data_IF_158564959617
#
_entry.id   IF_158564959617
#
_cell.length_a   1.000
_cell.length_b   1.000
_cell.length_c   1.000
_cell.angle_alpha   90.00
_cell.angle_beta   90.00
_cell.angle_gamma   90.00
#
_symmetry.space_group_name_H-M   'P 1'
#
loop_
_entity.id
_entity.type
_entity.pdbx_description
1 polymer ?
#
# COMPACT_ATOMS: atom_id res chain seq x y z
N UNK A 1 -23.02 19.20 -3.27
CA UNK A 1 -22.40 17.88 -3.37
C UNK A 1 -21.30 17.73 -3.03
N UNK A 2 -21.26 15.98 -2.50
CA UNK A 2 -19.99 15.76 -2.03
C UNK A 2 -19.83 15.18 -3.22
N UNK A 3 -18.64 15.22 -4.31
CA UNK A 3 -18.33 15.09 -5.35
C UNK A 3 -16.86 14.39 -5.36
N UNK A 4 -16.10 13.23 -6.09
CA UNK A 4 -15.11 13.16 -6.09
C UNK A 4 -14.89 13.78 -7.52
N UNK A 5 -13.17 14.19 -8.03
CA UNK A 5 -12.70 15.04 -9.05
C UNK A 5 -11.56 14.13 -9.71
N UNK A 6 -11.18 13.78 -10.75
CA UNK A 6 -10.34 13.44 -11.46
C UNK A 6 -9.62 14.10 -12.41
N UNK A 7 -8.62 14.84 -12.40
CA UNK A 7 -7.61 15.78 -13.21
C UNK A 7 -6.40 14.67 -13.85
N UNK A 8 -6.55 14.18 -15.33
CA UNK A 8 -5.57 13.82 -16.16
C UNK A 8 -5.16 15.10 -16.66
N UNK A 9 -3.70 14.93 -16.29
CA UNK A 9 -2.71 15.92 -16.69
C UNK A 9 -1.19 15.94 -16.73
N UNK A 10 -0.55 16.63 -17.69
CA UNK A 10 0.94 16.95 -17.42
C UNK A 10 1.32 17.94 -16.62
N UNK A 11 1.71 17.06 -14.96
CA UNK A 11 2.37 17.57 -13.75
C UNK A 11 3.12 17.77 -13.29
N UNK A 12 3.76 18.32 -12.36
CA UNK A 12 4.76 18.21 -11.13
C UNK A 12 4.32 18.22 -10.25
N UNK A 13 5.07 17.60 -8.83
CA UNK A 13 4.30 17.84 -7.50
C UNK A 13 5.57 17.96 -6.60
N UNK A 14 5.53 18.63 -5.46
CA UNK A 14 6.82 19.44 -4.34
C UNK A 14 5.55 19.22 -3.06
N UNK A 15 6.20 18.07 -2.14
CA UNK A 15 5.46 17.58 -0.76
C UNK A 15 6.74 18.17 0.00
N UNK A 16 6.33 19.16 1.05
CA UNK A 16 7.17 19.67 1.90
C UNK A 16 6.13 19.57 3.45
N UNK A 17 7.29 19.03 4.58
CA UNK A 17 6.75 18.90 5.73
C UNK A 17 7.62 18.02 6.74
N UNK A 18 7.18 16.84 7.23
CA UNK A 18 7.62 15.64 7.43
C UNK A 18 8.46 15.03 6.99
N UNK A 19 9.01 15.27 5.37
CA UNK A 19 9.64 14.58 4.80
C UNK A 19 9.15 15.60 3.77
N UNK A 20 10.32 15.90 2.49
CA UNK A 20 10.74 16.49 1.01
C UNK A 20 10.65 15.73 0.30
N UNK A 21 9.59 15.42 -0.28
CA UNK A 21 9.76 14.97 -2.34
C UNK A 21 9.09 15.41 -2.81
N UNK A 22 9.86 14.89 -4.25
CA UNK A 22 9.45 15.72 -5.78
C UNK A 22 8.94 14.50 -6.43
N UNK A 23 8.32 15.28 -7.33
CA UNK A 23 7.79 14.25 -8.78
C UNK A 23 8.02 15.40 -9.51
N UNK A 24 8.90 14.91 -10.29
CA UNK A 24 9.43 15.69 -12.26
C UNK A 24 8.03 15.75 -12.89
N UNK A 25 7.98 16.49 -14.17
CA UNK A 25 7.11 16.76 -15.12
C UNK A 25 6.86 15.44 -16.18
N UNK A 26 5.52 14.95 -15.30
CA UNK A 26 5.02 13.44 -16.34
C UNK A 26 3.79 13.60 -16.02
N UNK A 27 2.95 13.34 -17.62
CA UNK A 27 1.70 12.67 -17.43
C UNK A 27 1.41 11.82 -16.72
N UNK A 28 0.00 12.63 -15.28
CA UNK A 28 -0.29 11.80 -14.15
C UNK A 28 -1.98 11.60 -13.99
N UNK A 29 -2.71 10.78 -13.25
CA UNK A 29 -3.76 11.28 -12.89
C UNK A 29 -3.87 11.68 -11.05
N UNK A 30 -4.91 12.56 -10.82
CA UNK A 30 -5.11 13.22 -9.87
C UNK A 30 -6.56 12.66 -9.30
N UNK A 31 -6.81 11.98 -8.12
CA UNK A 31 -7.82 11.60 -7.53
C UNK A 31 -7.77 12.64 -6.20
N UNK A 32 -8.74 13.38 -6.59
CA UNK A 32 -9.37 14.66 -5.47
C UNK A 32 -11.08 13.84 -4.57
N UNK A 33 -10.38 13.42 -3.64
CA UNK A 33 -12.16 12.79 -2.87
C UNK A 33 -12.97 14.16 -2.23
N UNK A 34 -14.18 13.92 -1.99
CA UNK A 34 -14.82 14.61 -1.79
C UNK A 34 -14.60 15.37 -0.16
N UNK A 35 -14.08 14.72 0.59
CA UNK A 35 -13.08 15.15 1.67
C UNK A 35 -11.57 16.07 1.48
N UNK A 36 -11.71 16.34 0.12
CA UNK A 36 -10.26 17.08 0.26
C UNK A 36 -9.00 16.12 -0.24
N UNK A 37 -9.35 14.78 0.61
CA UNK A 37 -7.95 13.74 0.31
C UNK A 37 -7.33 13.80 -1.17
N UNK A 38 -6.10 13.84 -1.17
CA UNK A 38 -5.72 14.04 -2.97
C UNK A 38 -4.60 13.21 -3.22
N UNK A 39 -4.69 12.60 -4.46
CA UNK A 39 -3.89 11.33 -4.51
C UNK A 39 -3.14 11.41 -5.83
N UNK A 40 -1.68 10.92 -6.61
CA UNK A 40 -1.82 11.41 -7.62
C UNK A 40 -0.91 9.80 -8.14
N UNK A 41 -1.35 9.21 -9.17
CA UNK A 41 -0.55 8.28 -9.81
C UNK A 41 -0.07 8.36 -10.73
N UNK A 42 0.52 7.47 -11.14
CA UNK A 42 1.21 7.22 -12.42
C UNK A 42 0.62 5.88 -13.25
N UNK A 43 0.77 5.32 -14.46
CA UNK A 43 0.39 4.57 -14.71
C UNK A 43 1.17 3.51 -14.95
N UNK A 44 2.13 3.90 -14.67
CA UNK A 44 3.55 2.63 -14.46
C UNK A 44 3.18 2.27 -12.92
N UNK A 45 3.38 0.79 -12.31
CA UNK A 45 4.24 0.44 -11.26
C UNK A 45 3.56 0.81 -10.00
N UNK A 46 2.55 0.96 -10.03
CA UNK A 46 1.64 0.95 -8.00
C UNK A 46 0.70 0.93 -7.88
N UNK A 47 -0.07 -0.34 -8.13
CA UNK A 47 -1.48 0.36 -6.88
C UNK A 47 -1.75 1.11 -6.07
N UNK A 48 -0.69 1.79 -5.63
CA UNK A 48 -0.68 2.49 -4.45
C UNK A 48 0.03 3.76 -4.99
N UNK A 49 -1.09 5.18 -4.52
CA UNK A 49 -0.13 6.59 -5.17
C UNK A 49 1.24 6.79 -4.75
N UNK A 50 1.81 7.89 -5.93
CA UNK A 50 3.16 7.90 -6.09
C UNK A 50 3.19 9.37 -4.79
N UNK A 51 2.09 10.34 -4.54
CA UNK A 51 2.35 10.88 -3.51
C UNK A 51 0.53 10.86 -2.91
N UNK A 52 -0.08 11.67 -1.63
CA UNK A 52 -1.32 11.74 -1.23
C UNK A 52 -0.83 12.81 -0.10
N UNK A 53 -2.30 13.31 -0.03
CA UNK A 53 -2.25 14.26 1.21
C UNK A 53 -4.10 13.53 1.70
N UNK A 54 -3.94 13.12 2.76
CA UNK A 54 -4.80 12.57 3.19
C UNK A 54 -6.04 13.69 4.29
N UNK A 55 -7.09 13.39 4.15
CA UNK A 55 -7.80 14.55 4.85
C UNK A 55 -7.68 14.42 6.54
N UNK A 56 -7.58 15.29 7.48
CA UNK A 56 -8.06 16.79 7.00
C UNK A 56 -7.63 17.60 6.44
N UNK A 57 -7.60 17.87 4.98
CA UNK A 57 -6.95 19.29 4.56
C UNK A 57 -7.33 20.33 3.51
N UNK A 58 -6.80 21.23 2.78
CA UNK A 58 -7.77 21.90 2.46
C UNK A 58 -6.82 22.03 0.85
N UNK A 59 -7.81 21.94 -0.54
CA UNK A 59 -6.81 22.33 -1.42
C UNK A 59 -7.20 24.08 -2.25
N UNK A 60 -6.16 24.71 -2.50
CA UNK A 60 -6.56 26.22 -3.05
C UNK A 60 -6.15 25.58 -4.21
N UNK A 61 -6.75 26.61 -5.11
CA UNK A 61 -6.67 26.41 -7.09
C UNK A 61 -6.06 27.82 -6.75
N UNK A 62 -4.58 27.79 -7.30
CA UNK A 62 -4.15 29.48 -7.49
C UNK A 62 -3.72 29.35 -9.57
N UNK A 63 -4.25 30.21 -9.77
CA UNK A 63 -3.57 30.52 -11.17
C UNK A 63 -2.29 31.47 -11.02
N UNK A 64 -1.50 30.99 -12.07
CA UNK A 64 0.02 32.00 -11.90
C UNK A 64 0.19 32.64 -12.18
N UNK A 65 0.30 34.05 -11.72
CA UNK A 65 0.86 35.15 -12.35
C UNK A 65 1.12 35.34 -13.92
N UNK A 66 0.74 36.03 -14.70
CA UNK A 66 1.14 36.42 -16.09
C UNK A 66 2.74 37.08 -16.18
N UNK A 67 3.60 36.97 -16.08
CA UNK A 67 5.42 37.34 -15.49
C UNK A 67 4.97 38.35 -17.24
N UNK A 68 4.50 39.79 -16.95
CA UNK A 68 4.06 40.51 -17.72
C UNK A 68 5.78 40.96 -18.50
N UNK A 69 6.05 40.61 -19.62
CA UNK A 69 7.25 40.78 -20.70
C UNK A 69 7.81 41.77 -20.65
N UNK A 70 8.36 42.67 -19.89
CA UNK A 70 9.12 44.24 -18.96
C UNK A 70 10.10 44.19 -20.88
N UNK A 71 9.89 44.97 -21.62
CA UNK A 71 11.07 44.93 -22.54
C UNK A 71 12.25 46.10 -22.32
N UNK A 72 13.09 46.32 -22.47
CA UNK A 72 14.08 47.20 -22.74
C UNK A 72 15.72 46.51 -23.50
N UNK A 73 15.93 46.91 -24.24
CA UNK A 73 17.42 46.61 -25.21
C UNK A 73 18.55 47.09 -24.56
N UNK A 74 19.45 46.28 -25.79
CA UNK A 74 21.16 47.41 -25.78
C UNK A 74 21.55 46.29 -27.18
N UNK A 75 21.94 47.09 -28.05
CA UNK A 75 22.21 46.35 -29.06
C UNK A 75 23.87 46.89 -28.43
N UNK A 76 24.77 46.07 -29.41
CA UNK A 76 26.08 46.22 -29.81
C UNK A 76 27.01 44.53 -30.37
N UNK A 77 27.29 44.28 -31.31
CA UNK A 77 27.68 44.81 -32.93
C UNK A 77 28.92 43.39 -33.36
N UNK A 78 28.63 43.32 -34.40
CA UNK A 78 29.56 42.19 -35.09
C UNK A 78 30.75 41.19 -34.80
N UNK A 79 31.27 40.46 -35.40
CA UNK A 79 31.97 40.05 -37.03
C UNK A 79 32.01 38.79 -37.25
N UNK A 80 32.15 38.30 -38.65
CA UNK A 80 31.83 37.27 -39.58
C UNK A 80 32.84 37.01 -39.36
N UNK A 81 32.98 35.38 -39.69
CA UNK A 81 34.06 34.76 -40.08
C UNK A 81 33.75 33.69 -40.78
N UNK A 82 34.08 33.32 -42.28
CA UNK A 82 33.98 31.95 -42.96
C UNK A 82 34.55 30.96 -43.12
N UNK A 83 34.49 29.80 -42.73
CA UNK A 83 34.51 28.60 -43.58
C UNK A 83 36.15 27.57 -43.41
N UNK A 84 36.40 26.58 -43.56
CA UNK A 84 35.33 25.28 -43.81
C UNK A 84 35.79 23.81 -43.36
N UNK A 85 35.60 22.79 -43.64
CA UNK A 85 35.54 21.39 -43.41
C UNK A 85 36.98 20.68 -42.31
N UNK A 86 36.56 20.01 -41.70
CA UNK A 86 37.05 18.26 -41.26
C UNK A 86 36.39 17.50 -40.73
N UNK A 87 36.04 16.02 -41.17
CA UNK A 87 36.27 14.95 -40.51
C UNK A 87 35.10 14.50 -39.66
N UNK A 88 34.37 14.06 -39.60
CA UNK A 88 33.54 12.76 -38.95
C UNK A 88 34.21 11.78 -38.31
N UNK A 89 33.97 11.56 -36.75
CA UNK A 89 34.81 10.07 -36.12
C UNK A 89 33.41 9.70 -35.30
N UNK A 90 33.04 8.60 -35.86
CA UNK A 90 31.81 7.99 -34.94
C UNK A 90 32.47 7.42 -33.94
N UNK A 91 30.98 7.57 -33.24
CA UNK A 91 31.16 7.09 -31.59
C UNK A 91 29.66 6.67 -31.27
N UNK A 92 29.29 5.67 -30.72
CA UNK A 92 28.38 4.76 -30.04
C UNK A 92 26.73 4.88 -29.95
N UNK A 93 25.95 4.20 -30.63
CA UNK A 93 24.45 4.31 -30.40
C UNK A 93 23.96 4.72 -29.35
N UNK A 94 24.34 5.62 -27.96
CA UNK A 94 24.01 5.61 -26.82
C UNK A 94 23.42 7.14 -26.78
N UNK A 95 23.63 7.72 -27.76
CA UNK A 95 23.30 8.94 -27.78
C UNK A 95 22.08 9.82 -28.00
N UNK A 96 20.59 8.64 -28.17
CA UNK A 96 19.69 9.09 -28.78
C UNK A 96 18.43 9.63 -27.43
N UNK A 97 19.08 8.98 -26.38
CA UNK A 97 18.11 9.16 -25.17
C UNK A 97 18.49 10.39 -24.35
N UNK A 98 19.26 10.81 -24.69
CA UNK A 98 19.66 12.37 -23.84
C UNK A 98 19.33 13.48 -24.06
N UNK A 99 18.64 13.85 -25.48
CA UNK A 99 17.90 15.00 -26.31
C UNK A 99 16.38 15.29 -25.79
N UNK A 100 15.75 14.93 -25.06
CA UNK A 100 14.54 15.03 -24.66
C UNK A 100 14.19 15.51 -23.61
N UNK A 101 15.27 15.22 -22.49
CA UNK A 101 14.63 15.78 -21.58
C UNK A 101 14.94 17.16 -20.98
N UNK A 102 15.45 18.00 -22.24
CA UNK A 102 15.76 19.57 -21.64
C UNK A 102 14.40 20.54 -22.10
N UNK A 103 14.19 19.91 -22.76
CA UNK A 103 12.35 20.79 -23.47
C UNK A 103 11.50 21.06 -22.49
N UNK A 104 11.36 20.37 -21.24
CA UNK A 104 10.45 20.16 -20.84
C UNK A 104 10.15 21.58 -19.11
N UNK A 105 11.06 22.26 -19.11
CA UNK A 105 11.40 22.94 -18.15
C UNK A 105 10.74 24.16 -18.52
N UNK A 106 10.20 24.51 -19.92
CA UNK A 106 9.59 25.55 -20.01
C UNK A 106 8.28 25.76 -20.51
N UNK A 107 7.35 25.14 -20.61
CA UNK A 107 6.14 24.95 -20.09
C UNK A 107 5.15 25.17 -19.48
N UNK A 108 4.35 26.69 -19.60
CA UNK A 108 3.72 27.87 -18.79
C UNK A 108 2.94 26.59 -17.83
N UNK A 109 3.21 26.92 -16.87
CA UNK A 109 2.05 26.48 -15.23
C UNK A 109 0.85 27.11 -15.83
N UNK A 110 -0.08 26.42 -15.58
CA UNK A 110 -1.40 26.73 -16.32
C UNK A 110 -2.25 27.28 -14.71
N UNK A 111 -2.02 26.19 -14.06
CA UNK A 111 -2.58 26.34 -12.33
C UNK A 111 -1.69 25.41 -11.63
N UNK A 112 -1.64 25.73 -10.26
CA UNK A 112 -1.25 25.55 -9.12
C UNK A 112 -2.21 24.99 -8.23
N UNK A 113 -2.51 23.11 -7.29
CA UNK A 113 -3.16 23.15 -6.56
C UNK A 113 -2.25 23.10 -5.06
N UNK A 114 -2.21 23.86 -4.40
CA UNK A 114 -2.25 23.75 -2.87
C UNK A 114 -2.91 22.78 -2.08
N UNK A 115 -1.94 22.31 -1.76
CA UNK A 115 -3.10 21.24 -0.57
C UNK A 115 -2.38 21.00 0.41
N UNK A 116 -2.60 21.70 1.74
CA UNK A 116 -2.32 21.57 3.29
C UNK A 116 -2.90 20.61 3.76
N UNK A 117 -2.42 20.24 5.11
CA UNK A 117 -2.82 19.40 6.13
C UNK A 117 -2.98 20.58 6.96
N UNK A 118 -4.31 20.04 7.66
CA UNK A 118 -5.20 20.84 8.97
C UNK A 118 -4.40 20.86 10.13
N UNK A 119 -3.58 19.45 10.74
CA UNK A 119 -2.86 19.22 11.47
C UNK A 119 -1.22 19.33 11.40
N UNK A 120 -0.82 19.61 10.37
CA UNK A 120 0.30 19.63 10.00
C UNK A 120 1.11 20.74 9.02
N UNK A 121 2.27 20.69 9.20
CA UNK A 121 2.61 21.75 7.96
C UNK A 121 3.04 21.04 6.77
N UNK A 122 2.30 20.24 6.84
CA UNK A 122 2.84 19.60 5.02
C UNK A 122 1.46 19.98 4.52
N UNK A 123 2.50 20.77 3.20
CA UNK A 123 2.11 21.09 1.93
C UNK A 123 2.46 20.18 0.87
N UNK A 124 1.21 19.28 -0.71
CA UNK A 124 1.50 19.42 -1.42
C UNK A 124 1.38 20.28 -2.22
N UNK A 125 2.60 21.04 -3.28
CA UNK A 125 1.80 21.80 -4.08
C UNK A 125 2.36 21.44 -5.43
N UNK A 126 0.26 20.83 -6.16
CA UNK A 126 1.02 20.01 -7.47
C UNK A 126 0.44 21.53 -8.69
N UNK A 127 1.62 21.17 -9.86
CA UNK A 127 1.55 22.16 -10.67
C UNK A 127 1.20 21.58 -11.83
N UNK A 128 0.22 22.08 -12.94
CA UNK A 128 -0.64 21.62 -13.57
C UNK A 128 -0.02 22.25 -14.88
N UNK A 129 0.67 21.80 -16.11
CA UNK A 129 0.99 22.58 -17.46
C UNK A 129 -0.20 22.55 -18.35
N UNK A 130 -0.37 21.23 -18.90
CA UNK A 130 -1.76 20.69 -19.51
C UNK A 130 -2.78 19.70 -18.95
N UNK A 131 -3.91 20.22 -19.23
CA UNK A 131 -5.18 19.39 -18.88
C UNK A 131 -5.60 18.81 -19.65
N UNK A 132 -5.79 16.98 -19.53
CA UNK A 132 -6.47 16.65 -20.78
C UNK A 132 -7.90 15.94 -20.34
N UNK A 133 -7.87 16.13 -19.02
CA UNK A 133 -9.83 15.75 -18.26
C UNK A 133 -9.52 16.37 -16.94
N UNK A 134 -10.70 16.93 -16.81
CA UNK A 134 -11.20 17.28 -15.48
C UNK A 134 -12.58 16.96 -14.89
N UNK A 135 -12.51 16.61 -14.58
CA UNK A 135 -14.09 15.73 -14.51
C UNK A 135 -14.68 15.41 -12.96
N UNK A 136 -16.09 15.79 -12.71
CA UNK A 136 -16.13 15.46 -11.28
C UNK A 136 -17.89 14.63 -11.03
N UNK A 137 -17.66 13.85 -10.22
CA UNK A 137 -18.72 12.96 -10.18
C UNK A 137 -19.28 12.32 -9.12
N UNK A 138 -20.81 12.31 -8.50
CA UNK A 138 -21.37 12.51 -7.18
C UNK A 138 -21.56 10.71 -7.44
N UNK A 139 -20.58 9.92 -6.52
CA UNK A 139 -20.98 8.86 -6.76
C UNK A 139 -21.78 7.96 -5.93
N UNK A 140 -23.08 8.81 -5.03
CA UNK A 140 -24.03 8.48 -4.43
C UNK A 140 -23.49 8.01 -3.14
N UNK A 141 -24.29 6.90 -2.36
CA UNK A 141 -24.04 6.41 -0.77
C UNK A 141 -23.79 5.41 -1.21
N UNK A 142 -22.47 4.89 -0.59
CA UNK A 142 -21.64 4.15 -0.39
C UNK A 142 -21.98 3.34 0.65
N UNK A 143 -22.38 2.02 -0.24
CA UNK A 143 -22.70 0.89 1.30
C UNK A 143 -21.41 0.51 1.89
N UNK A 144 -20.32 0.86 1.67
CA UNK A 144 -19.23 0.47 2.34
C UNK A 144 -18.33 -0.84 1.70
N UNK A 145 -17.18 -1.04 2.40
CA UNK A 145 -16.89 -2.34 2.15
C UNK A 145 -17.16 -3.55 2.98
N UNK A 146 -18.24 -4.56 2.69
CA UNK A 146 -18.43 -5.35 3.37
C UNK A 146 -17.16 -6.32 3.08
N UNK A 147 -15.94 -6.39 4.37
CA UNK A 147 -15.06 -7.48 4.58
C UNK A 147 -15.96 -8.70 5.10
N UNK A 148 -15.90 -10.09 4.02
CA UNK A 148 -16.62 -11.69 4.86
C UNK A 148 -15.16 -11.50 5.38
N UNK A 149 -15.53 -12.00 7.26
CA UNK A 149 -14.66 -11.94 8.29
C UNK A 149 -14.07 -13.31 8.35
N UNK A 150 -13.63 -13.81 6.64
CA UNK A 150 -13.13 -15.38 6.89
C UNK A 150 -11.95 -15.56 7.48
N UNK A 151 -11.32 -15.19 8.16
CA UNK A 151 -10.12 -14.88 9.31
C UNK A 151 -10.83 -15.28 10.61
N UNK A 152 -12.10 -14.62 10.86
CA UNK A 152 -12.80 -14.25 12.29
C UNK A 152 -13.88 -16.23 12.07
N UNK A 153 -13.80 -16.61 10.74
CA UNK A 153 -14.78 -17.76 10.83
C UNK A 153 -13.88 -19.16 11.00
N UNK A 154 -12.22 -18.63 9.94
CA UNK A 154 -11.75 -19.77 10.26
C UNK A 154 -11.32 -19.95 11.49
N UNK A 155 -11.30 -18.93 12.81
CA UNK A 155 -10.57 -18.73 14.10
C UNK A 155 -11.34 -19.30 15.03
N UNK A 156 -13.20 -19.48 14.45
CA UNK A 156 -14.05 -20.06 15.33
C UNK A 156 -14.19 -21.60 15.24
N UNK A 157 -14.29 -21.85 13.84
CA UNK A 157 -14.06 -23.38 13.12
C UNK A 157 -12.69 -24.11 14.18
N UNK A 158 -12.13 -23.51 13.77
CA UNK A 158 -10.73 -24.40 14.37
C UNK A 158 -10.97 -24.36 16.05
N UNK A 159 -11.40 -23.53 16.28
CA UNK A 159 -11.42 -23.67 17.86
C UNK A 159 -12.56 -24.53 18.23
N UNK A 160 -13.95 -24.81 17.63
CA UNK A 160 -14.47 -25.52 17.94
C UNK A 160 -14.06 -26.66 17.57
N UNK A 161 -13.44 -27.42 16.40
CA UNK A 161 -13.07 -28.67 15.77
C UNK A 161 -11.40 -28.25 16.13
N UNK A 162 -11.31 -28.15 17.39
CA UNK A 162 -9.37 -27.85 17.98
C UNK A 162 -8.84 -29.67 17.47
N UNK A 163 -9.43 -30.92 17.92
CA UNK A 163 -8.87 -31.76 17.72
C UNK A 163 -8.41 -31.91 15.75
N UNK A 164 -8.27 -31.06 15.42
CA UNK A 164 -7.75 -31.03 13.66
C UNK A 164 -6.30 -30.70 13.78
N UNK A 165 -5.97 -30.26 15.19
CA UNK A 165 -4.33 -29.96 14.93
C UNK A 165 -3.24 -31.06 15.94
N UNK A 166 -4.37 -32.20 16.26
CA UNK A 166 -3.46 -33.47 16.87
C UNK A 166 -4.81 -34.41 17.13
N UNK A 167 -5.13 -35.46 17.48
CA UNK A 167 -6.37 -36.10 18.80
C UNK A 167 -5.56 -35.41 20.24
N UNK A 168 -6.76 -35.64 20.65
CA UNK A 168 -6.69 -34.87 22.22
C UNK A 168 -6.33 -33.46 22.42
N UNK A 169 -6.50 -32.61 21.55
CA UNK A 169 -5.91 -31.69 21.85
C UNK A 169 -7.15 -30.95 22.35
N UNK A 170 -6.92 -29.72 22.80
CA UNK A 170 -7.70 -29.18 24.00
C UNK A 170 -7.70 -27.13 23.96
N UNK A 171 -8.72 -26.70 23.49
CA UNK A 171 -8.67 -25.20 23.68
C UNK A 171 -8.77 -25.02 25.12
N UNK A 172 -7.37 -23.86 24.60
CA UNK A 172 -7.56 -23.20 26.37
C UNK A 172 -7.80 -21.75 25.74
N UNK A 173 -8.00 -20.78 24.63
CA UNK A 173 -8.77 -19.27 24.08
C UNK A 173 -7.98 -19.43 22.85
N UNK A 174 -9.46 -18.57 22.90
CA UNK A 174 -9.33 -17.44 21.49
C UNK A 174 -8.57 -16.52 21.81
N UNK A 175 -8.23 -15.71 20.67
CA UNK A 175 -7.70 -14.27 21.24
C UNK A 175 -6.87 -14.32 22.77
N UNK A 176 -5.74 -15.46 22.28
CA UNK A 176 -5.11 -15.37 23.97
C UNK A 176 -4.17 -14.14 24.17
N UNK A 177 -4.15 -13.23 25.36
CA UNK A 177 -3.67 -11.98 25.36
C UNK A 177 -2.09 -12.23 25.49
N UNK A 178 -1.65 -11.07 24.91
CA UNK A 178 -0.03 -10.89 25.29
C UNK A 178 -0.07 -9.72 25.32
N UNK A 179 1.65 -9.04 25.87
CA UNK A 179 2.25 -7.74 25.68
C UNK A 179 2.47 -7.50 24.53
N UNK A 180 2.08 -8.23 23.45
CA UNK A 180 2.75 -7.46 21.64
C UNK A 180 1.11 -8.11 20.67
N UNK A 181 -0.14 -8.10 21.24
CA UNK A 181 -1.22 -8.61 20.70
C UNK A 181 -1.51 -10.14 21.15
N UNK A 182 -2.95 -10.33 20.83
CA UNK A 182 -3.28 -11.45 20.77
C UNK A 182 -2.65 -12.49 20.00
N UNK A 183 -2.96 -13.97 20.19
CA UNK A 183 -2.34 -14.85 19.62
C UNK A 183 -4.33 -15.82 19.25
N UNK A 184 -4.06 -15.95 18.35
CA UNK A 184 -5.25 -16.32 17.71
C UNK A 184 -5.66 -17.19 18.43
N UNK A 185 -5.40 -18.46 18.49
CA UNK A 185 -5.69 -19.52 19.44
C UNK A 185 -4.77 -19.88 19.89
N UNK A 186 -4.86 -20.23 21.42
CA UNK A 186 -3.75 -21.31 22.15
C UNK A 186 -4.66 -21.97 22.46
N UNK A 187 -4.04 -23.42 22.51
CA UNK A 187 -4.29 -24.94 22.80
C UNK A 187 -3.23 -25.39 23.23
N UNK A 188 -3.95 -26.84 24.10
CA UNK A 188 -2.91 -27.69 24.59
C UNK A 188 -2.79 -28.95 23.89
N UNK A 189 -1.72 -29.62 23.33
CA UNK A 189 -2.00 -31.25 22.53
C UNK A 189 -2.29 -32.44 23.17
N UNK A 190 -2.39 -33.81 22.98
CA UNK A 190 -2.64 -34.41 23.44
C UNK A 190 -1.21 -34.73 24.52
N UNK A 191 -0.43 -34.32 24.55
CA UNK A 191 0.65 -34.92 25.54
C UNK A 191 1.13 -33.57 26.52
N UNK A 192 -0.26 -32.82 26.83
CA UNK A 192 0.02 -31.78 27.71
C UNK A 192 0.77 -30.17 27.09
N UNK A 193 1.50 -30.10 26.35
CA UNK A 193 2.01 -29.34 25.40
C UNK A 193 1.28 -27.98 25.10
N UNK A 194 1.98 -26.68 25.06
CA UNK A 194 0.88 -25.44 25.03
C UNK A 194 1.35 -25.52 22.91
N UNK A 195 0.47 -25.12 22.74
CA UNK A 195 0.23 -24.98 21.18
C UNK A 195 -0.57 -23.09 20.92
N UNK A 196 0.56 -22.42 20.39
CA UNK A 196 -0.01 -21.46 20.02
C UNK A 196 0.08 -21.31 18.14
N UNK A 197 -1.02 -21.29 18.10
CA UNK A 197 -1.86 -20.73 16.76
C UNK A 197 -1.99 -19.82 15.86
N UNK A 198 -1.45 -19.25 14.58
CA UNK A 198 -1.64 -18.13 14.32
C UNK A 198 -2.01 -18.34 12.61
N UNK A 199 -3.41 -18.11 12.37
CA UNK A 199 -4.61 -18.38 11.09
C UNK A 199 -4.60 -17.38 10.87
N UNK A 200 -4.40 -17.31 9.04
CA UNK A 200 -4.68 -16.99 7.87
C UNK A 200 -5.51 -17.01 6.85
N UNK A 201 -6.19 -16.28 6.54
CA UNK A 201 -6.64 -17.05 4.94
C UNK A 201 -6.07 -16.62 3.49
N UNK A 202 -4.64 -16.09 3.73
CA UNK A 202 -3.71 -16.22 2.74
C UNK A 202 -1.93 -15.92 3.83
N UNK A 203 -1.49 -17.14 4.01
CA UNK A 203 -0.82 -17.26 4.59
C UNK A 203 0.72 -16.25 4.06
N UNK A 204 0.81 -15.82 4.59
CA UNK A 204 2.45 -15.31 4.39
C UNK A 204 3.63 -14.99 5.17
N UNK A 205 4.90 -14.38 4.70
CA UNK A 205 5.79 -14.39 5.55
C UNK A 205 5.49 -13.51 7.00
N UNK A 206 4.59 -12.61 6.66
CA UNK A 206 4.20 -11.62 7.62
C UNK A 206 3.65 -12.69 8.89
N UNK A 207 2.75 -13.83 8.62
CA UNK A 207 1.60 -14.55 9.67
C UNK A 207 2.98 -15.77 10.34
N UNK A 208 4.22 -15.79 9.47
CA UNK A 208 4.84 -16.69 10.24
C UNK A 208 6.23 -15.98 11.02
N UNK A 209 6.33 -14.67 10.80
CA UNK A 209 7.17 -13.54 11.84
C UNK A 209 6.12 -13.12 12.74
N UNK A 210 5.33 -12.95 12.86
CA UNK A 210 4.20 -12.79 13.73
C UNK A 210 4.10 -14.17 14.95
N UNK A 211 3.81 -15.28 14.58
CA UNK A 211 4.08 -16.56 15.17
C UNK A 211 5.64 -16.81 15.42
N UNK A 212 6.17 -16.44 14.76
CA UNK A 212 7.97 -16.20 15.90
C UNK A 212 7.74 -15.14 16.84
N UNK A 213 7.13 -14.29 16.63
CA UNK A 213 6.99 -13.28 17.98
C UNK A 213 6.38 -14.00 19.22
N UNK A 214 5.77 -14.61 18.65
CA UNK A 214 4.90 -14.75 20.19
C UNK A 214 5.50 -15.77 20.93
N UNK A 215 5.62 -17.57 20.26
CA UNK A 215 6.48 -18.44 20.63
C UNK A 215 7.58 -17.74 21.33
N UNK A 216 8.26 -16.93 20.96
CA UNK A 216 9.72 -16.68 21.59
C UNK A 216 8.88 -15.95 22.72
N UNK A 217 8.14 -15.40 22.24
CA UNK A 217 7.17 -14.42 23.95
C UNK A 217 7.46 -15.40 25.02
N UNK A 218 6.23 -16.59 24.56
CA UNK A 218 5.31 -17.03 25.49
C UNK A 218 6.47 -18.55 26.05
N UNK A 219 7.61 -19.02 25.16
CA UNK A 219 8.22 -19.58 25.84
C UNK A 219 9.34 -18.91 26.77
N UNK A 220 9.42 -17.53 27.20
CA UNK A 220 10.11 -16.87 28.10
C UNK A 220 9.29 -17.45 29.41
N UNK A 221 7.86 -17.83 30.21
CA UNK A 221 7.12 -18.13 30.99
C UNK A 221 7.50 -19.53 30.87
N UNK A 222 7.55 -19.75 32.36
CA UNK A 222 7.66 -20.78 32.80
C UNK A 222 6.49 -21.55 32.96
N UNK A 223 5.08 -21.25 32.79
CA UNK A 223 4.03 -21.68 32.68
C UNK A 223 3.55 -22.06 31.85
N UNK A 224 4.21 -21.93 30.69
CA UNK A 224 3.82 -22.19 29.23
C UNK A 224 4.53 -22.38 28.52
N UNK A 225 6.37 -22.34 28.81
CA UNK A 225 7.14 -23.93 28.10
C UNK A 225 6.92 -25.00 28.36
N UNK A 226 6.94 -25.43 27.14
CA UNK A 226 7.39 -25.21 26.15
C UNK A 226 6.17 -25.28 25.25
N UNK A 227 6.10 -23.80 24.82
CA UNK A 227 4.98 -23.30 23.07
C UNK A 227 5.65 -23.83 22.18
N UNK A 228 4.96 -24.76 21.73
CA UNK A 228 4.70 -25.12 19.67
C UNK A 228 4.31 -24.13 18.99
N UNK A 229 4.74 -24.00 17.71
CA UNK A 229 3.88 -23.29 16.97
C UNK A 229 3.13 -23.98 15.83
N UNK A 230 2.08 -23.51 15.42
CA UNK A 230 1.50 -23.78 14.02
C UNK A 230 0.80 -22.73 13.58
N UNK A 231 1.22 -22.64 12.02
CA UNK A 231 1.03 -21.32 10.84
C UNK A 231 -0.41 -22.33 10.40
N UNK A 232 -1.41 -21.55 10.21
CA UNK A 232 -2.87 -22.33 9.49
C UNK A 232 -3.31 -21.19 8.91
N UNK A 233 -3.57 -21.59 7.45
CA UNK A 233 -4.16 -21.12 6.42
C UNK A 233 -5.01 -21.52 5.70
N UNK A 234 -6.06 -21.15 4.93
CA UNK A 234 -6.68 -21.42 3.57
C UNK A 234 -5.59 -22.28 2.46
N UNK A 235 -4.80 -21.11 2.28
CA UNK A 235 -3.32 -21.30 1.48
C UNK A 235 -2.08 -20.43 1.73
N UNK A 236 -1.04 -21.66 1.73
CA UNK A 236 0.08 -20.91 2.60
C UNK A 236 0.75 -20.75 1.14
N UNK A 237 1.63 -19.58 1.15
CA UNK A 237 3.08 -19.43 -0.29
C UNK A 237 4.13 -20.27 0.56
N UNK A 238 4.38 -20.96 -0.52
CA UNK A 238 6.05 -21.40 -1.14
C UNK A 238 7.01 -21.20 -0.10
N UNK A 239 7.25 -20.06 -0.46
CA UNK A 239 8.37 -19.06 0.90
C UNK A 239 7.70 -19.12 2.54
N UNK A 240 6.37 -18.86 2.83
CA UNK A 240 6.20 -18.52 3.93
C UNK A 240 6.06 -20.01 4.75
N UNK A 241 5.96 -21.39 4.10
CA UNK A 241 6.15 -22.59 4.31
C UNK A 241 7.08 -22.78 4.42
N UNK A 242 8.34 -22.59 3.92
CA UNK A 242 9.65 -22.81 3.57
C UNK A 242 10.25 -22.51 5.21
N UNK A 243 10.00 -20.69 5.37
CA UNK A 243 10.00 -20.22 7.03
C UNK A 243 9.63 -20.88 7.86
N UNK A 244 8.10 -21.09 7.59
CA UNK A 244 7.23 -21.87 9.14
C UNK A 244 8.44 -23.04 9.35
N UNK A 245 8.64 -24.34 8.46
CA UNK A 245 9.00 -25.16 8.53
C UNK A 245 10.99 -25.20 9.16
N UNK A 246 11.58 -24.00 8.72
CA UNK A 246 12.93 -23.57 9.54
C UNK A 246 12.82 -23.44 10.57
N UNK A 247 11.74 -22.60 11.09
CA UNK A 247 11.22 -22.23 12.40
C UNK A 247 10.46 -23.22 13.47
N UNK A 248 10.84 -24.19 13.13
CA UNK A 248 10.12 -25.61 13.05
C UNK A 248 8.51 -25.36 13.63
N UNK A 249 7.93 -24.57 13.05
CA UNK A 249 6.34 -24.42 13.10
C UNK A 249 5.84 -25.46 12.37
N UNK A 250 4.79 -26.17 12.05
CA UNK A 250 3.67 -26.97 11.95
C UNK A 250 3.00 -26.54 10.80
N UNK A 251 2.83 -26.67 9.79
CA UNK A 251 1.76 -25.44 8.79
C UNK A 251 0.44 -26.63 8.53
N UNK A 252 -0.42 -25.69 8.75
CA UNK A 252 -1.85 -26.19 8.42
C UNK A 252 -2.53 -26.19 7.76
N UNK A 253 -2.89 -26.59 6.41
CA UNK A 253 -3.94 -25.60 5.25
C UNK A 253 -5.66 -26.74 6.09
N UNK A 254 -6.60 -25.50 6.12
CA UNK A 254 -7.50 -25.11 6.68
C UNK A 254 -8.67 -25.09 5.78
N UNK A 255 -9.28 -25.94 5.31
CA UNK A 255 -10.50 -26.25 4.14
C UNK A 255 -11.64 -25.49 4.75
N UNK A 256 -12.22 -24.28 4.19
CA UNK A 256 -13.36 -24.02 4.46
C UNK A 256 -14.47 -24.21 4.74
N UNK A 257 -14.92 -24.60 3.27
CA UNK A 257 -15.82 -25.64 3.27
C UNK A 257 -16.03 -26.51 4.45
N UNK A 258 -15.23 -27.40 4.07
CA UNK A 258 -15.25 -28.98 4.73
C UNK A 258 -15.34 -28.03 6.69
N UNK A 259 -14.36 -27.16 6.95
CA UNK A 259 -14.74 -26.53 8.04
C UNK A 259 -16.67 -26.12 8.69
N UNK A 260 -16.87 -25.68 7.56
CA UNK A 260 -18.51 -24.53 7.30
C UNK A 260 -19.16 -25.98 8.01
N UNK A 261 -19.32 -26.79 7.11
CA UNK A 261 -20.08 -27.96 6.91
C UNK A 261 -20.10 -28.60 7.72
N UNK A 262 -19.14 -28.91 8.80
CA UNK A 262 -19.31 -30.09 10.09
C UNK A 262 -20.11 -29.22 11.25
N UNK A 263 -20.18 -27.39 11.07
CA UNK A 263 -20.94 -27.03 11.94
C UNK A 263 -22.64 -27.20 11.41
N UNK A 264 -23.22 -28.34 10.64
CA UNK A 264 -24.21 -27.74 10.18
C UNK A 264 -24.97 -29.52 10.13
N UNK A 265 -24.13 -29.81 11.11
CA UNK A 265 -24.86 -31.59 11.31
C UNK A 265 -25.62 -31.58 12.44
N UNK A 266 -26.14 -29.85 12.89
CA UNK A 266 -27.51 -30.24 13.01
C UNK A 266 -28.75 -30.77 12.32
N UNK A 267 -28.71 -32.35 12.60
CA UNK A 267 -30.03 -32.99 12.30
C UNK A 267 -31.37 -31.90 12.07
N UNK A 268 -31.46 -31.24 10.66
CA UNK A 268 -32.51 -31.16 9.39
C UNK A 268 -33.69 -32.73 9.91
N UNK A 269 -34.56 -32.67 10.76
CA UNK A 269 -35.48 -33.52 11.02
C UNK A 269 -36.26 -33.10 9.71
N UNK A 270 -36.48 -33.42 8.81
CA UNK A 270 -37.99 -33.23 8.39
C UNK A 270 -38.74 -34.91 8.05
#
# INVERSE_FOLDING_TARGET
MASVRIIVADCSAEYSGRLNASLPPARRVLLIKADMSCLIFSELGSYKPLNWMCAPCTIREIEPEETSKGGAGAKADSVAGTGPDEVAEAAAPDALIAQEQDQDQCRPVRKVLRVSAVKSSDVLTIRLFQVYADDSYDLGADPGLVKDGVEAHLQRYLAEQIDRIGPGATLVRREYPTPIGPVDIMAVDGQGRHVAIEIKRHGGIDGVEQLTRYCRLLNRDPLLAPVRGIFAAQTITPQARVLAEDRGFECLILDYEAMKGADSDELTLF
#
